data_IF_353066322422
#
_entry.id   IF_353066322422
#
_cell.length_a   1.000
_cell.length_b   1.000
_cell.length_c   1.000
_cell.angle_alpha   90.00
_cell.angle_beta   90.00
_cell.angle_gamma   90.00
#
_symmetry.space_group_name_H-M   'P 1'
#
loop_
_entity.id
_entity.type
_entity.pdbx_description
1 polymer ?
#
# COMPACT_ATOMS: atom_id res chain seq x y z
N UNK A 1 0.75 -20.06 3.82
CA UNK A 1 0.05 -18.93 3.35
C UNK A 1 -0.20 -17.69 4.35
N UNK A 2 0.19 -17.11 3.85
CA UNK A 2 0.30 -15.32 4.86
C UNK A 2 -0.71 -14.76 4.06
N UNK A 3 -1.66 -14.53 5.17
CA UNK A 3 -3.05 -13.39 4.63
C UNK A 3 -2.66 -12.18 5.66
N UNK A 4 -3.06 -11.44 4.62
CA UNK A 4 -2.84 -9.63 4.89
C UNK A 4 -4.35 -9.72 5.81
N UNK A 5 -3.84 -8.22 6.67
CA UNK A 5 -4.91 -7.51 7.59
C UNK A 5 -5.23 -6.75 6.35
N UNK A 6 -6.87 -6.92 6.70
CA UNK A 6 -7.50 -5.75 5.97
C UNK A 6 -9.01 -5.61 6.13
N UNK A 7 -8.94 -4.01 6.21
CA UNK A 7 -10.65 -3.44 6.76
C UNK A 7 -11.70 -3.52 6.09
N UNK A 8 -11.46 -4.24 4.80
CA UNK A 8 -12.59 -4.23 3.77
C UNK A 8 -14.19 -4.21 3.91
N UNK A 9 -13.89 -5.68 4.76
CA UNK A 9 -15.46 -5.90 5.39
C UNK A 9 -15.77 -5.22 6.07
N UNK A 10 -15.27 -4.59 7.35
CA UNK A 10 -15.81 -4.31 8.01
C UNK A 10 -16.62 -2.84 7.51
N UNK A 11 -15.24 -1.55 6.74
CA UNK A 11 -16.17 -1.01 6.47
C UNK A 11 -17.57 -0.99 5.18
N UNK A 12 -17.21 -2.07 4.67
CA UNK A 12 -18.45 -2.99 3.35
C UNK A 12 -19.73 -2.68 4.44
N UNK A 13 -19.93 -3.59 5.62
CA UNK A 13 -20.83 -3.81 6.41
C UNK A 13 -21.75 -2.39 7.39
N UNK A 14 -20.40 -1.79 7.38
CA UNK A 14 -20.86 -0.37 8.12
C UNK A 14 -21.83 0.42 7.07
N UNK A 15 -21.64 0.26 6.15
CA UNK A 15 -22.14 1.17 5.09
C UNK A 15 -23.09 0.29 4.43
N UNK A 16 -23.32 -0.88 4.97
CA UNK A 16 -24.74 -2.14 4.22
C UNK A 16 -24.52 -2.33 3.16
N UNK A 17 -23.26 -2.53 2.09
CA UNK A 17 -22.59 -2.96 1.02
C UNK A 17 -22.74 -4.22 0.84
N UNK A 18 -23.12 -4.97 -0.35
CA UNK A 18 -22.94 -6.10 -0.43
C UNK A 18 -21.45 -6.78 -1.32
N UNK A 19 -20.86 -7.73 -1.01
CA UNK A 19 -19.66 -8.25 -1.69
C UNK A 19 -19.78 -7.42 -3.31
N UNK A 20 -20.91 -7.63 -3.87
CA UNK A 20 -20.97 -7.73 -5.15
C UNK A 20 -21.47 -6.18 -5.53
N UNK A 21 -22.06 -5.31 -4.95
CA UNK A 21 -22.21 -3.88 -4.89
C UNK A 21 -20.70 -3.20 -5.00
N UNK A 22 -20.10 -4.22 -4.07
CA UNK A 22 -18.40 -3.20 -3.84
C UNK A 22 -17.84 -3.56 -5.21
N UNK A 23 -17.89 -5.05 -5.31
CA UNK A 23 -17.44 -5.19 -7.18
C UNK A 23 -17.73 -4.37 -7.97
N UNK A 24 -18.81 -4.40 -8.28
CA UNK A 24 -19.30 -3.36 -9.44
C UNK A 24 -18.79 -2.13 -9.17
N UNK A 25 -18.50 -1.57 -7.98
CA UNK A 25 -17.92 0.11 -7.51
C UNK A 25 -16.43 0.33 -7.76
N UNK A 26 -15.93 -0.58 -7.26
CA UNK A 26 -14.57 -0.84 -8.09
C UNK A 26 -13.84 -1.27 -8.76
N UNK A 27 -14.87 -1.56 -9.68
CA UNK A 27 -14.25 -2.44 -11.17
C UNK A 27 -13.78 -3.73 -11.61
N UNK A 28 -14.40 -4.42 -10.58
CA UNK A 28 -13.66 -5.96 -10.65
C UNK A 28 -14.74 -7.13 -11.12
N UNK A 29 -14.31 -8.42 -11.67
CA UNK A 29 -15.73 -8.99 -11.97
C UNK A 29 -16.19 -9.58 -11.27
N UNK A 30 -15.97 -9.49 -10.09
CA UNK A 30 -17.08 -10.70 -9.21
C UNK A 30 -17.09 -10.64 -7.79
N UNK A 31 -18.09 -10.97 -7.62
CA UNK A 31 -17.92 -10.69 -5.77
C UNK A 31 -16.96 -11.58 -5.11
N UNK A 32 -16.45 -13.13 -5.74
CA UNK A 32 -15.70 -13.56 -5.09
C UNK A 32 -14.04 -13.01 -5.02
N UNK A 33 -13.80 -11.53 -6.31
CA UNK A 33 -12.58 -11.24 -6.23
C UNK A 33 -12.55 -10.24 -4.97
N UNK A 34 -13.89 -9.68 -4.30
CA UNK A 34 -13.69 -8.70 -3.47
C UNK A 34 -13.80 -10.02 -2.12
N UNK A 35 -14.45 -11.13 -1.75
CA UNK A 35 -14.17 -11.90 -0.71
C UNK A 35 -12.49 -12.33 -0.70
N UNK A 36 -12.10 -12.47 -1.64
CA UNK A 36 -10.07 -12.49 -1.90
C UNK A 36 -9.85 -11.50 -1.07
N UNK A 37 -9.92 -10.25 -1.26
CA UNK A 37 -9.27 -8.85 -0.80
C UNK A 37 -9.82 -8.97 0.49
N UNK A 38 -10.97 -9.28 1.33
CA UNK A 38 -11.36 -9.36 2.12
C UNK A 38 -10.78 -9.83 3.46
N UNK A 39 -10.66 -11.55 2.78
CA UNK A 39 -10.26 -12.28 3.40
C UNK A 39 -8.38 -12.45 3.46
N UNK A 40 -7.67 -11.17 2.86
CA UNK A 40 -6.68 -10.78 2.95
C UNK A 40 -5.64 -12.50 2.02
N UNK A 41 -6.34 -12.67 0.85
CA UNK A 41 -5.81 -13.87 -0.02
C UNK A 41 -5.15 -12.99 -1.05
N UNK A 42 -5.62 -12.07 -1.47
CA UNK A 42 -4.63 -11.68 -2.73
C UNK A 42 -4.88 -9.91 -2.54
N UNK A 43 -3.82 -9.52 -3.21
CA UNK A 43 -3.93 -8.12 -2.56
C UNK A 43 -4.55 -6.99 -3.79
N UNK A 44 -4.64 -5.80 -3.85
CA UNK A 44 -5.08 -5.40 -4.63
C UNK A 44 -4.32 -4.68 -5.53
N UNK A 45 -4.63 -4.73 -6.86
CA UNK A 45 -4.12 -3.59 -7.73
C UNK A 45 -3.95 -1.94 -7.38
N UNK A 46 -2.83 -1.39 -7.77
CA UNK A 46 -3.09 -0.02 -7.72
C UNK A 46 -4.42 0.59 -8.09
N UNK A 47 -5.07 0.68 -9.23
CA UNK A 47 -6.32 0.63 -9.58
C UNK A 47 -7.34 0.00 -8.31
N UNK A 48 -7.70 -0.64 -8.05
CA UNK A 48 -8.60 -1.65 -6.94
C UNK A 48 -8.13 -0.70 -5.77
N UNK A 49 -7.30 -0.39 -5.43
CA UNK A 49 -6.57 0.44 -4.17
C UNK A 49 -6.98 1.80 -3.99
N UNK A 50 -6.77 2.25 -5.30
CA UNK A 50 -7.81 3.74 -5.17
C UNK A 50 -9.34 4.03 -5.17
N UNK A 51 -9.26 3.30 -6.21
CA UNK A 51 -11.25 2.43 -6.29
C UNK A 51 -11.70 2.46 -4.51
N UNK A 52 -10.58 2.04 -3.82
CA UNK A 52 -11.33 1.58 -2.63
C UNK A 52 -11.27 2.67 -1.67
N UNK A 53 -10.34 3.68 -1.69
CA UNK A 53 -9.83 4.91 -1.43
C UNK A 53 -11.00 5.73 -1.48
N UNK A 54 -11.08 5.88 -2.88
CA UNK A 54 -11.96 7.16 -2.94
C UNK A 54 -13.89 6.14 -2.43
N UNK A 55 -14.11 4.98 -2.42
CA UNK A 55 -15.25 4.35 -1.89
C UNK A 55 -15.54 4.91 -0.67
N UNK A 56 -14.73 4.22 0.34
CA UNK A 56 -14.47 4.39 1.64
C UNK A 56 -14.28 5.65 1.94
N UNK A 57 -13.31 6.75 1.33
CA UNK A 57 -12.69 7.77 1.96
C UNK A 57 -11.95 7.20 3.14
N UNK A 58 -11.35 6.25 2.84
CA UNK A 58 -9.86 6.32 3.85
C UNK A 58 -8.59 5.54 2.96
N UNK A 59 -7.39 5.82 3.76
CA UNK A 59 -6.24 5.87 2.89
C UNK A 59 -5.59 4.08 3.14
N UNK A 60 -5.15 4.24 2.10
CA UNK A 60 -4.13 2.94 1.95
C UNK A 60 -3.56 2.07 2.97
N UNK A 61 -3.20 3.43 4.06
CA UNK A 61 -2.81 2.50 5.04
C UNK A 61 -3.86 2.27 6.31
N UNK A 62 -4.93 2.84 6.21
CA UNK A 62 -6.05 2.59 6.71
C UNK A 62 -6.75 1.27 6.57
N UNK A 63 -6.48 1.17 5.23
CA UNK A 63 -7.71 -0.53 4.86
C UNK A 63 -6.80 -1.53 4.69
N UNK A 64 -5.31 -1.19 4.33
CA UNK A 64 -4.37 -1.77 4.57
C UNK A 64 -2.93 -2.38 4.81
N UNK A 65 -2.88 -1.89 6.25
CA UNK A 65 -2.02 -1.34 6.88
C UNK A 65 -1.12 -2.41 7.03
N UNK A 66 -0.59 -3.83 6.46
CA UNK A 66 0.16 -4.57 6.37
C UNK A 66 0.95 -4.24 5.70
N UNK A 67 0.39 -4.30 4.64
CA UNK A 67 0.66 -4.06 3.29
C UNK A 67 1.74 -2.83 3.10
N UNK A 68 1.10 -1.84 3.83
CA UNK A 68 2.29 -0.33 3.75
C UNK A 68 3.43 -0.31 4.42
N UNK A 69 3.29 -1.13 5.53
CA UNK A 69 4.13 -1.13 6.65
C UNK A 69 5.14 -1.79 5.86
N UNK A 70 4.76 -2.89 4.93
CA UNK A 70 6.08 -3.47 4.31
C UNK A 70 6.51 -2.81 3.37
N UNK A 71 5.95 -2.52 2.53
CA UNK A 71 6.26 -1.29 1.27
C UNK A 71 7.64 -0.29 2.32
N UNK A 72 6.84 0.53 3.13
CA UNK A 72 7.76 0.93 3.50
C UNK A 72 9.23 0.51 4.38
N UNK A 73 9.13 -0.13 4.90
CA UNK A 73 10.12 -0.88 5.61
C UNK A 73 10.72 -1.81 4.25
N UNK A 74 10.68 -2.17 3.41
CA UNK A 74 11.38 -2.22 2.30
C UNK A 74 12.49 -1.13 1.80
N UNK A 75 11.66 0.00 1.51
CA UNK A 75 12.08 1.20 0.69
C UNK A 75 13.00 1.50 1.86
N UNK A 76 12.64 1.66 3.25
CA UNK A 76 13.54 2.01 3.96
C UNK A 76 14.79 1.46 4.58
N UNK A 77 14.91 -0.07 4.00
CA UNK A 77 15.57 -0.49 4.19
C UNK A 77 17.20 -0.93 3.01
N UNK A 78 16.55 -0.77 2.02
CA UNK A 78 17.06 -0.53 1.00
C UNK A 78 17.89 0.72 0.79
N UNK A 79 17.17 1.73 1.26
CA UNK A 79 18.13 3.50 1.20
C UNK A 79 18.91 2.87 2.17
N UNK A 80 18.63 2.67 3.34
CA UNK A 80 19.95 2.40 4.54
C UNK A 80 20.83 1.89 3.61
N UNK A 81 20.93 0.64 3.42
CA UNK A 81 22.09 -0.10 2.54
C UNK A 81 22.70 0.85 1.39
N UNK A 82 21.61 1.31 0.40
CA UNK A 82 22.30 2.08 -0.62
C UNK A 82 23.32 3.38 0.28
N UNK A 83 23.14 4.18 1.32
CA UNK A 83 23.97 4.84 2.13
C UNK A 83 24.80 4.70 2.61
N UNK A 84 25.16 3.54 3.07
CA UNK A 84 26.21 2.52 3.17
C UNK A 84 27.04 2.38 2.21
N UNK A 85 26.96 1.91 1.10
CA UNK A 85 27.53 1.50 0.13
C UNK A 85 28.48 2.70 0.01
N UNK A 86 29.87 2.23 -0.50
CA UNK A 86 30.66 3.41 -0.65
C UNK A 86 31.04 4.17 -1.63
N UNK A 87 31.00 5.42 -1.69
CA UNK A 87 30.57 6.47 -2.35
C UNK A 87 32.28 6.49 -3.52
N UNK A 88 31.70 6.04 -4.89
CA UNK A 88 33.60 5.91 -5.95
C UNK A 88 33.43 7.72 -6.11
N UNK A 89 32.66 8.82 -6.30
CA UNK A 89 33.04 10.01 -7.01
C UNK A 89 31.17 10.50 -6.31
N UNK A 90 31.69 12.10 -6.07
CA UNK A 90 30.87 13.25 -5.74
C UNK A 90 30.57 13.99 -6.69
N UNK A 91 29.91 13.24 -7.84
CA UNK A 91 28.98 13.46 -8.95
C UNK A 91 27.75 14.33 -8.68
N UNK A 92 27.56 15.38 -9.25
CA UNK A 92 26.08 15.92 -8.92
C UNK A 92 24.86 14.93 -8.93
N UNK A 93 25.22 13.87 -9.76
CA UNK A 93 23.96 12.71 -9.44
C UNK A 93 24.39 12.40 -8.62
N UNK A 94 25.35 11.59 -7.96
CA UNK A 94 25.66 11.18 -6.60
C UNK A 94 25.31 11.73 -5.07
N UNK A 95 25.14 13.17 -5.60
CA UNK A 95 24.75 14.06 -4.01
C UNK A 95 23.20 14.39 -4.31
N UNK A 96 22.62 14.32 -5.49
CA UNK A 96 20.90 14.19 -5.63
C UNK A 96 20.54 13.21 -5.01
N UNK A 97 21.50 11.87 -5.47
CA UNK A 97 20.66 10.34 -5.39
C UNK A 97 20.49 10.70 -3.31
N UNK A 98 21.94 10.78 -3.00
CA UNK A 98 22.08 10.86 -1.57
C UNK A 98 20.93 11.18 -1.04
N UNK A 99 20.52 12.85 -1.21
CA UNK A 99 19.92 13.75 -0.80
C UNK A 99 18.43 12.97 -0.74
N UNK A 100 18.04 12.57 -1.46
CA UNK A 100 17.03 11.35 -2.03
C UNK A 100 16.88 10.66 -0.71
N UNK A 101 17.58 9.84 -0.67
CA UNK A 101 17.93 8.52 0.41
C UNK A 101 17.65 8.85 1.43
N UNK A 102 18.20 9.99 2.05
CA UNK A 102 18.60 10.58 3.37
C UNK A 102 16.93 10.94 3.98
N UNK A 103 16.11 11.34 2.88
CA UNK A 103 14.64 11.94 3.62
C UNK A 103 13.68 10.85 3.28
N UNK A 104 14.05 9.89 2.32
CA UNK A 104 13.21 8.33 2.77
C UNK A 104 12.14 8.14 4.19
N UNK A 105 12.95 8.21 5.42
CA UNK A 105 12.86 7.96 6.56
C UNK A 105 11.31 8.92 6.77
N UNK A 106 11.73 10.44 6.65
CA UNK A 106 10.67 11.71 6.73
C UNK A 106 9.46 11.14 6.16
N UNK A 107 9.29 10.13 5.06
CA UNK A 107 8.28 10.38 4.08
C UNK A 107 7.36 8.89 4.53
N UNK A 108 7.53 8.48 5.84
CA UNK A 108 6.70 6.88 6.07
C UNK A 108 5.50 7.50 6.54
N UNK A 109 4.56 6.80 5.93
CA UNK A 109 2.91 7.19 5.56
C UNK A 109 2.46 6.97 6.80
N UNK A 110 2.13 7.93 7.58
CA UNK A 110 1.32 7.96 8.99
C UNK A 110 -0.73 8.26 8.55
N UNK A 111 -1.00 6.98 8.58
CA UNK A 111 -2.27 7.49 8.12
C UNK A 111 -3.22 7.77 8.77
#
# INVERSE_FOLDING_TARGET
MTFIVTYIRRERRKWGLTQREVARLIGVTSSAHVSALERGITRPSAEVLLALQMLFGMTAAQLFPQVVQRAQAKVMTEAAAMLDDPIPTMSLRTQRKHTLLRQIPSRAIMS
#
